data_IF_794296427389
#
_entry.id   IF_794296427389
#
_cell.length_a   1.000
_cell.length_b   1.000
_cell.length_c   1.000
_cell.angle_alpha   90.00
_cell.angle_beta   90.00
_cell.angle_gamma   90.00
#
_symmetry.space_group_name_H-M   'P 1'
#
loop_
_entity.id
_entity.type
_entity.pdbx_description
1 polymer ?
#
# COMPACT_ATOMS: atom_id res chain seq x y z
N UNK A 1 -18.00 -4.58 23.72
CA UNK A 1 -19.24 -5.54 25.31
C UNK A 1 -18.56 -6.07 26.62
N UNK A 2 -17.11 -6.09 26.80
CA UNK A 2 -16.66 -6.54 27.65
C UNK A 2 -16.49 -5.22 28.30
N UNK A 3 -15.98 -3.91 27.88
CA UNK A 3 -15.85 -2.54 28.05
C UNK A 3 -17.28 -2.29 28.76
N UNK A 4 -18.05 -2.64 28.03
CA UNK A 4 -19.36 -1.74 28.75
C UNK A 4 -20.06 -2.96 30.08
N UNK A 5 -19.98 -4.00 29.86
CA UNK A 5 -20.05 -5.06 31.26
C UNK A 5 -19.04 -4.27 32.32
N UNK A 6 -17.34 -4.25 32.22
CA UNK A 6 -16.97 -3.33 33.21
C UNK A 6 -17.47 -1.86 33.51
N UNK A 7 -18.14 -1.33 32.63
CA UNK A 7 -18.33 -0.25 33.21
C UNK A 7 -19.72 0.01 33.49
N UNK A 8 -20.89 -0.74 33.38
CA UNK A 8 -21.97 -1.20 33.93
C UNK A 8 -21.77 -2.46 35.29
N UNK A 9 -20.66 -2.46 35.47
CA UNK A 9 -20.70 -3.75 36.24
C UNK A 9 -21.24 -2.81 38.15
N UNK A 10 -21.58 -2.09 38.48
CA UNK A 10 -21.77 -1.30 39.32
C UNK A 10 -23.45 -1.64 39.27
N UNK A 11 -24.82 -1.15 37.99
CA UNK A 11 -25.44 -1.86 37.91
C UNK A 11 -25.68 -3.15 37.86
N UNK A 12 -25.28 -4.03 37.21
CA UNK A 12 -25.43 -5.46 37.02
C UNK A 12 -25.72 -5.98 38.37
N UNK A 13 -24.68 -5.29 39.64
CA UNK A 13 -24.44 -6.04 40.81
C UNK A 13 -25.64 -5.66 41.79
N UNK A 14 -25.94 -4.37 41.40
CA UNK A 14 -27.07 -3.76 41.82
C UNK A 14 -28.63 -4.77 41.88
N UNK A 15 -28.71 -5.14 40.38
CA UNK A 15 -30.05 -5.82 40.02
C UNK A 15 -29.90 -7.42 40.30
N UNK A 16 -28.47 -7.85 40.30
CA UNK A 16 -28.43 -9.18 40.73
C UNK A 16 -28.67 -9.53 42.08
N UNK A 17 -28.42 -8.22 42.83
CA UNK A 17 -28.25 -8.36 44.50
C UNK A 17 -29.71 -8.45 44.68
N UNK A 18 -30.77 -7.59 44.48
CA UNK A 18 -32.00 -7.60 44.64
C UNK A 18 -32.75 -8.90 43.78
N UNK A 19 -32.50 -9.56 43.06
CA UNK A 19 -33.20 -10.99 42.62
C UNK A 19 -31.56 -12.02 43.70
N UNK A 20 -32.80 -12.45 44.47
CA UNK A 20 -32.16 -13.50 45.25
C UNK A 20 -32.49 -15.17 44.33
N UNK A 21 -33.05 -15.18 43.19
CA UNK A 21 -32.81 -16.64 42.07
C UNK A 21 -31.22 -16.31 41.73
N UNK A 22 -31.28 -15.33 41.30
CA UNK A 22 -29.75 -15.55 39.69
C UNK A 22 -28.62 -14.57 41.21
N UNK A 23 -28.87 -14.36 42.32
CA UNK A 23 -27.70 -13.81 43.52
C UNK A 23 -26.26 -14.31 43.15
N UNK A 24 -26.37 -15.63 42.65
CA UNK A 24 -25.16 -16.01 42.50
C UNK A 24 -24.10 -16.23 41.13
N UNK A 25 -24.73 -15.33 40.26
CA UNK A 25 -24.38 -14.52 39.13
C UNK A 25 -23.76 -13.76 39.35
N UNK A 26 -24.10 -13.15 40.33
CA UNK A 26 -22.87 -11.45 40.88
C UNK A 26 -21.53 -11.84 40.75
N UNK A 27 -20.53 -10.74 40.12
CA UNK A 27 -19.29 -11.70 39.35
C UNK A 27 -18.37 -10.96 40.56
N UNK A 28 -17.40 -11.85 40.91
CA UNK A 28 -16.73 -11.82 41.77
C UNK A 28 -15.36 -10.99 41.77
N UNK A 29 -14.27 -10.87 42.30
CA UNK A 29 -13.34 -10.13 42.39
C UNK A 29 -12.38 -10.54 41.01
N UNK A 30 -12.23 -11.90 40.96
CA UNK A 30 -11.47 -13.04 40.04
C UNK A 30 -11.99 -12.34 38.87
N UNK A 31 -13.70 -12.80 38.75
CA UNK A 31 -14.20 -12.67 37.43
C UNK A 31 -13.98 -11.26 36.57
N UNK A 32 -13.77 -10.31 37.92
CA UNK A 32 -13.72 -9.03 36.93
C UNK A 32 -12.20 -8.42 36.77
N UNK A 33 -11.25 -9.07 37.40
CA UNK A 33 -9.94 -8.88 36.92
C UNK A 33 -9.75 -9.90 35.66
N UNK A 34 -10.66 -11.00 35.22
CA UNK A 34 -10.32 -11.88 34.37
C UNK A 34 -11.06 -10.81 32.55
N UNK A 35 -12.04 -10.22 33.06
CA UNK A 35 -12.84 -9.25 32.13
C UNK A 35 -11.87 -8.00 31.97
N UNK A 36 -11.05 -7.66 33.04
CA UNK A 36 -10.37 -6.61 32.85
C UNK A 36 -8.72 -6.27 31.94
N UNK A 37 -8.43 -7.94 32.22
CA UNK A 37 -7.05 -8.52 31.60
C UNK A 37 -7.96 -8.83 30.08
N UNK A 38 -8.83 -9.18 29.90
CA UNK A 38 -9.39 -9.44 28.48
C UNK A 38 -9.35 -8.25 28.05
N UNK A 39 -10.50 -6.81 28.38
CA UNK A 39 -10.36 -5.56 28.35
C UNK A 39 -9.18 -4.90 27.93
N UNK A 40 -7.87 -5.19 28.60
CA UNK A 40 -6.72 -4.80 28.00
C UNK A 40 -6.37 -5.10 27.21
N UNK A 41 -6.23 -6.38 26.76
CA UNK A 41 -5.60 -7.22 25.51
C UNK A 41 -6.64 -6.46 24.09
N UNK A 42 -8.13 -6.88 24.51
CA UNK A 42 -8.88 -6.30 23.07
C UNK A 42 -9.19 -5.27 22.69
N UNK A 43 -9.05 -4.28 24.19
CA UNK A 43 -9.63 -2.88 23.49
C UNK A 43 -8.64 -1.99 22.78
N UNK A 44 -7.48 -2.00 22.70
CA UNK A 44 -6.21 -0.82 21.75
C UNK A 44 -6.91 -1.62 19.97
N UNK A 45 -6.92 -3.17 19.93
CA UNK A 45 -7.56 -3.89 18.67
C UNK A 45 -8.78 -3.17 17.96
N UNK A 46 -9.73 -3.09 19.37
CA UNK A 46 -11.30 -2.81 18.79
C UNK A 46 -11.31 -0.97 18.47
N UNK A 47 -10.12 -0.46 18.92
CA UNK A 47 -10.17 1.07 19.01
C UNK A 47 -9.44 1.36 17.02
N UNK A 48 -8.50 0.28 17.78
CA UNK A 48 -7.63 0.53 15.60
C UNK A 48 -8.61 -0.19 14.87
N UNK A 49 -9.45 -1.43 14.78
CA UNK A 49 -10.42 -1.59 13.77
C UNK A 49 -11.84 -0.80 13.60
N UNK A 50 -12.05 0.97 14.42
CA UNK A 50 -12.79 1.65 14.39
C UNK A 50 -12.19 2.85 13.67
N UNK A 51 -11.02 3.14 13.79
CA UNK A 51 -10.20 3.53 13.19
C UNK A 51 -9.53 3.48 11.53
N UNK A 52 -9.56 1.71 11.33
CA UNK A 52 -9.23 1.35 9.81
C UNK A 52 -10.61 1.55 9.08
N UNK A 53 -12.12 1.26 9.75
CA UNK A 53 -13.31 1.17 9.46
C UNK A 53 -13.01 2.83 8.71
N UNK A 54 -12.95 3.78 9.36
CA UNK A 54 -12.88 5.05 8.57
C UNK A 54 -12.32 5.50 7.13
N UNK A 55 -11.16 4.73 6.78
CA UNK A 55 -10.43 4.81 5.64
C UNK A 55 -11.59 4.49 4.85
N UNK A 56 -11.05 5.62 3.96
CA UNK A 56 -12.07 5.17 2.37
C UNK A 56 -11.72 4.66 1.48
N UNK A 57 -10.06 4.62 1.53
CA UNK A 57 -9.34 3.91 0.49
C UNK A 57 -7.95 3.16 0.86
N UNK A 58 -7.97 1.78 1.12
CA UNK A 58 -7.01 0.84 1.30
C UNK A 58 -6.27 -0.16 0.12
N UNK A 59 -5.45 0.62 0.62
CA UNK A 59 -4.72 -0.36 -0.10
C UNK A 59 -3.76 -1.50 0.02
N UNK A 60 -2.92 -2.04 -0.93
CA UNK A 60 -2.50 -3.79 -0.38
C UNK A 60 -0.84 -3.08 0.40
N UNK A 61 -0.90 -1.97 -0.56
CA UNK A 61 0.78 -1.48 0.12
C UNK A 61 0.61 -0.74 1.90
N UNK A 62 -0.57 -0.57 2.45
CA UNK A 62 -0.37 -0.62 3.41
C UNK A 62 -0.69 -1.42 4.44
N UNK A 63 -0.98 -2.68 4.43
CA UNK A 63 -1.24 -3.71 4.93
C UNK A 63 0.09 -4.33 5.56
N UNK A 64 1.55 -4.22 5.00
CA UNK A 64 2.45 -4.48 5.58
C UNK A 64 2.64 -3.50 6.71
N UNK A 65 2.78 -2.31 6.57
CA UNK A 65 3.01 -1.40 7.89
C UNK A 65 1.57 -1.47 8.88
N UNK A 66 0.56 -1.68 8.52
CA UNK A 66 -0.10 -1.74 9.27
C UNK A 66 0.01 -3.28 10.62
N UNK A 67 0.17 -4.60 9.73
CA UNK A 67 0.18 -5.47 10.36
C UNK A 67 1.74 -5.44 11.44
N UNK A 68 3.02 -4.49 11.10
CA UNK A 68 3.96 -4.45 12.01
C UNK A 68 3.51 -3.15 13.13
N UNK A 69 2.57 -2.32 12.48
CA UNK A 69 2.08 -1.34 13.90
C UNK A 69 1.13 -2.75 14.84
N UNK A 70 0.24 -3.52 14.19
CA UNK A 70 -0.47 -4.13 15.29
C UNK A 70 0.74 -5.13 16.12
N UNK A 71 1.64 -5.54 15.22
CA UNK A 71 2.10 -6.42 16.26
C UNK A 71 3.12 -5.98 17.29
N UNK A 72 4.05 -4.84 16.73
CA UNK A 72 4.54 -3.52 17.90
C UNK A 72 4.52 -2.86 18.52
N UNK A 73 3.08 -2.45 18.17
CA UNK A 73 2.78 -1.32 19.19
C UNK A 73 1.32 -2.16 19.89
N UNK A 74 0.78 -2.82 19.46
CA UNK A 74 -0.57 -2.94 19.75
C UNK A 74 -0.55 -4.54 20.65
N UNK A 75 -0.35 -5.58 20.20
CA UNK A 75 0.31 -6.69 20.32
C UNK A 75 1.32 -7.31 21.28
N UNK A 76 2.50 -6.36 21.40
CA UNK A 76 3.85 -6.55 21.74
C UNK A 76 3.19 -6.50 23.65
N UNK A 77 3.90 -7.64 24.20
CA UNK A 77 3.63 -7.54 26.10
C UNK A 77 4.14 -6.16 26.30
N UNK A 78 3.30 -5.69 27.27
CA UNK A 78 4.19 -4.66 28.53
C UNK A 78 4.60 -5.20 29.62
N UNK A 79 5.22 -4.35 30.62
CA UNK A 79 5.60 -4.57 31.64
C UNK A 79 4.56 -4.63 32.73
N UNK A 80 3.30 -4.07 32.73
CA UNK A 80 2.16 -3.63 33.24
C UNK A 80 1.31 -4.69 32.92
N UNK A 81 1.01 -5.59 32.08
CA UNK A 81 0.40 -6.64 31.24
C UNK A 81 0.27 -7.56 32.47
N UNK A 82 -1.02 -8.24 32.84
CA UNK A 82 -1.21 -9.19 33.15
C UNK A 82 -0.60 -10.95 33.07
N UNK A 83 -0.45 -11.52 33.12
CA UNK A 83 -0.20 -13.09 32.17
C UNK A 83 -1.27 -13.24 31.60
N UNK A 84 -2.62 -13.24 32.01
CA UNK A 84 -3.53 -13.63 30.98
C UNK A 84 -3.43 -12.35 29.63
N UNK A 85 -3.14 -10.99 30.06
CA UNK A 85 -3.38 -9.86 29.09
C UNK A 85 -2.02 -10.22 27.70
N UNK A 86 -0.90 -10.97 28.82
CA UNK A 86 0.28 -10.95 27.83
C UNK A 86 0.17 -12.16 26.89
N UNK A 87 -0.47 -13.08 27.80
CA UNK A 87 -0.82 -14.71 26.45
C UNK A 87 -1.84 -14.16 25.43
N UNK A 88 -2.61 -13.57 25.99
CA UNK A 88 -3.83 -13.22 25.02
C UNK A 88 -3.21 -12.50 23.70
N UNK A 89 -2.21 -11.49 23.84
CA UNK A 89 -1.44 -10.60 23.05
C UNK A 89 -0.53 -11.38 21.66
N UNK A 90 0.19 -11.99 22.57
CA UNK A 90 0.69 -13.27 21.96
C UNK A 90 0.22 -14.34 20.96
N UNK A 91 -1.00 -14.77 21.30
CA UNK A 91 -2.11 -15.99 21.18
C UNK A 91 -2.55 -14.99 19.65
N UNK A 92 -2.92 -14.06 19.59
CA UNK A 92 -3.29 -12.94 18.38
C UNK A 92 -2.07 -12.50 17.39
N UNK A 93 -1.18 -12.26 18.13
CA UNK A 93 0.31 -11.82 17.21
C UNK A 93 0.67 -13.43 16.76
N UNK A 94 0.59 -14.20 17.37
CA UNK A 94 1.09 -15.46 16.43
C UNK A 94 -0.22 -16.11 15.09
N UNK A 95 -1.54 -15.77 15.41
CA UNK A 95 -2.59 -16.03 14.76
C UNK A 95 -2.44 -15.29 13.72
N UNK A 96 -2.05 -14.16 13.52
CA UNK A 96 -1.75 -13.06 12.43
C UNK A 96 -0.80 -13.40 11.69
N UNK A 97 0.40 -13.73 12.51
CA UNK A 97 1.49 -14.25 11.72
C UNK A 97 1.78 -15.10 11.12
N UNK A 98 0.97 -16.11 11.39
CA UNK A 98 0.81 -17.48 10.96
C UNK A 98 -0.25 -17.38 9.50
N UNK A 99 -1.39 -16.68 9.35
CA UNK A 99 -2.09 -16.02 8.60
C UNK A 99 -1.57 -15.46 7.66
N UNK A 100 -0.48 -14.27 7.69
CA UNK A 100 0.64 -14.28 6.78
C UNK A 100 1.93 -14.52 6.67
N UNK A 101 2.05 -16.08 6.66
CA UNK A 101 3.32 -16.71 6.69
C UNK A 101 3.39 -16.98 5.28
N UNK A 102 2.94 -16.96 4.27
CA UNK A 102 2.54 -17.68 2.75
C UNK A 102 3.72 -16.66 2.11
N UNK A 103 5.05 -16.93 1.98
CA UNK A 103 5.64 -16.40 1.01
C UNK A 103 5.76 -15.41 -0.15
N UNK A 104 4.75 -15.83 -0.79
CA UNK A 104 4.02 -15.14 -2.21
C UNK A 104 3.51 -14.01 -1.30
N UNK A 105 2.80 -14.00 -0.22
CA UNK A 105 1.72 -12.95 -0.29
C UNK A 105 3.04 -11.92 0.56
N UNK A 106 3.88 -12.19 1.47
CA UNK A 106 5.07 -11.66 1.61
C UNK A 106 5.65 -11.06 0.66
N UNK A 107 5.92 -11.54 -0.66
CA UNK A 107 7.04 -10.44 -1.83
C UNK A 107 6.54 -9.39 -2.34
N UNK A 108 4.38 -10.06 -2.04
CA UNK A 108 3.67 -8.91 -2.77
C UNK A 108 3.28 -7.65 -1.89
N UNK A 109 3.49 -8.45 -1.03
CA UNK A 109 2.72 -6.94 0.19
C UNK A 109 4.25 -6.20 0.45
N UNK A 110 5.90 -6.32 0.51
CA UNK A 110 6.92 -5.85 0.21
C UNK A 110 7.19 -5.56 -1.11
N UNK A 111 6.74 -5.41 -1.87
CA UNK A 111 6.42 -5.00 -3.61
C UNK A 111 5.79 -4.05 -3.70
N UNK A 112 4.76 -3.88 -2.96
CA UNK A 112 3.45 -3.41 -3.15
C UNK A 112 3.80 -1.89 -2.14
N UNK A 113 4.45 -2.24 -0.81
CA UNK A 113 4.95 -1.58 0.05
C UNK A 113 5.91 -0.49 -0.29
N UNK A 114 7.10 -1.07 -0.70
CA UNK A 114 8.43 -0.46 -1.75
C UNK A 114 7.98 0.32 -2.86
N UNK A 115 6.78 -0.15 -3.71
CA UNK A 115 6.44 1.08 -4.87
C UNK A 115 5.01 2.05 -4.23
N UNK A 116 4.89 1.83 -2.82
CA UNK A 116 4.35 3.16 -2.66
C UNK A 116 4.95 4.36 -2.18
N UNK A 117 4.65 5.76 -2.45
CA UNK A 117 5.58 6.92 -1.88
C UNK A 117 5.40 7.21 -0.85
N UNK A 118 4.22 6.46 0.23
CA UNK A 118 4.17 7.16 1.20
C UNK A 118 5.33 6.21 1.80
N UNK A 119 5.97 5.29 1.73
CA UNK A 119 7.12 4.11 2.62
C UNK A 119 8.45 3.96 2.05
N UNK A 120 8.41 3.88 0.62
CA UNK A 120 9.55 4.28 -0.12
C UNK A 120 10.91 3.01 0.20
N UNK A 121 10.44 1.58 0.85
CA UNK A 121 10.72 0.91 1.55
C UNK A 121 11.67 1.46 2.64
N UNK A 122 11.18 2.25 3.45
CA UNK A 122 11.37 2.68 4.62
C UNK A 122 11.44 1.53 5.87
N UNK A 123 10.50 0.50 5.43
CA UNK A 123 10.22 -0.75 6.39
C UNK A 123 11.00 -1.74 6.27
N UNK A 124 11.76 -1.54 5.54
CA UNK A 124 12.68 -3.04 5.11
C UNK A 124 14.08 -3.18 5.10
N UNK A 125 14.69 -3.88 5.77
CA UNK A 125 16.25 -3.86 5.76
C UNK A 125 16.59 -4.06 4.69
N UNK A 126 18.29 -3.83 4.92
CA UNK A 126 19.10 -3.12 3.71
C UNK A 126 18.98 -4.13 2.29
N UNK A 127 19.27 -5.36 3.29
CA UNK A 127 19.28 -6.80 2.60
C UNK A 127 18.42 -6.95 2.08
N UNK A 128 17.22 -7.13 2.55
CA UNK A 128 15.65 -7.35 1.83
C UNK A 128 15.38 -6.45 0.73
N UNK A 129 15.53 -5.37 1.36
CA UNK A 129 15.24 -3.86 0.21
C UNK A 129 16.17 -4.32 -1.25
N UNK A 130 17.16 -4.75 -1.28
CA UNK A 130 18.43 -5.23 -1.94
C UNK A 130 17.44 -6.32 -3.40
N UNK A 131 17.41 -6.95 -2.18
CA UNK A 131 16.56 -8.59 -3.13
C UNK A 131 15.25 -8.03 -3.93
N UNK A 132 14.60 -7.03 -3.47
CA UNK A 132 13.61 -6.72 -3.59
C UNK A 132 13.39 -5.81 -4.45
N UNK A 133 14.18 -5.15 -4.37
CA UNK A 133 14.90 -4.14 -5.60
C UNK A 133 15.35 -5.35 -7.22
N UNK A 134 15.74 -6.25 -6.53
CA UNK A 134 16.20 -6.96 -7.71
C UNK A 134 15.15 -7.85 -8.65
N UNK A 135 13.84 -8.12 -7.94
CA UNK A 135 13.02 -8.23 -8.21
C UNK A 135 12.27 -7.81 -9.29
N UNK A 136 11.94 -6.82 -8.39
CA UNK A 136 11.17 -5.31 -9.05
C UNK A 136 12.20 -5.29 -10.66
N UNK A 137 12.81 -4.80 -11.03
CA UNK A 137 14.48 -4.49 -12.09
C UNK A 137 14.06 -5.74 -12.86
N UNK A 138 13.97 -7.06 -12.37
CA UNK A 138 13.58 -8.50 -13.08
C UNK A 138 12.23 -8.79 -14.17
N UNK A 139 11.61 -8.68 -12.92
CA UNK A 139 9.90 -8.22 -13.73
C UNK A 139 9.49 -6.76 -14.71
N UNK A 140 10.48 -5.94 -14.69
CA UNK A 140 10.18 -4.99 -15.49
C UNK A 140 10.69 -5.58 -16.85
N UNK A 141 12.18 -6.04 -16.71
CA UNK A 141 12.67 -6.36 -18.24
C UNK A 141 12.23 -7.55 -18.68
N UNK A 142 11.16 -8.38 -18.42
CA UNK A 142 10.52 -9.35 -18.12
C UNK A 142 9.29 -9.18 -18.69
N UNK A 143 8.30 -7.79 -18.84
CA UNK A 143 7.95 -7.07 -19.31
C UNK A 143 7.45 -6.76 -20.85
N UNK A 144 8.67 -6.73 -21.49
CA UNK A 144 8.94 -6.20 -23.16
C UNK A 144 8.88 -5.01 -23.15
N UNK A 145 8.85 -4.59 -24.66
CA UNK A 145 8.60 -3.14 -24.69
C UNK A 145 6.49 -3.72 -25.20
N UNK A 146 6.68 -2.35 -24.19
CA UNK A 146 4.82 -1.66 -24.46
C UNK A 146 4.60 -1.42 -25.97
N UNK A 147 3.98 -2.34 -26.46
CA UNK A 147 3.32 -2.03 -28.06
C UNK A 147 2.39 -0.97 -27.16
N UNK A 148 2.33 0.15 -27.78
CA UNK A 148 1.67 1.38 -27.40
C UNK A 148 0.21 1.14 -28.17
N UNK A 149 -0.22 0.06 -27.66
CA UNK A 149 -1.70 -0.04 -27.83
C UNK A 149 -2.71 1.05 -27.92
N UNK A 150 -2.14 1.84 -29.20
CA UNK A 150 -3.79 2.63 -29.02
C UNK A 150 -5.04 2.41 -28.43
N UNK A 151 -5.47 3.21 -27.64
CA UNK A 151 -6.40 3.40 -26.49
C UNK A 151 -7.79 3.35 -27.25
N UNK A 152 -7.89 2.14 -27.86
CA UNK A 152 -9.49 1.88 -28.37
C UNK A 152 -10.30 2.64 -27.56
N UNK A 153 -10.31 3.81 -27.83
CA UNK A 153 -11.97 4.36 -27.19
C UNK A 153 -12.66 3.30 -27.45
N UNK A 154 -13.95 2.94 -26.26
CA UNK A 154 -15.29 2.17 -26.80
C UNK A 154 -15.85 2.82 -27.18
N UNK A 155 -16.70 1.97 -28.28
CA UNK A 155 -17.29 1.89 -28.79
C UNK A 155 -18.77 2.79 -28.42
N UNK A 156 -19.35 3.72 -29.26
CA UNK A 156 -20.73 4.26 -29.54
C UNK A 156 -20.92 5.10 -30.76
N UNK A 157 -21.80 4.27 -31.13
CA UNK A 157 -22.42 4.87 -32.11
C UNK A 157 -22.03 4.96 -33.32
N UNK A 158 -22.28 4.07 -34.79
CA UNK A 158 -22.54 4.55 -36.15
C UNK A 158 -23.21 5.16 -36.70
N UNK A 159 -23.29 5.82 -37.80
CA UNK A 159 -23.69 6.11 -38.90
C UNK A 159 -24.59 8.02 -39.05
N UNK A 160 -24.17 8.37 -40.04
CA UNK A 160 -24.96 8.91 -41.24
C UNK A 160 -23.51 9.97 -41.68
N UNK A 161 -23.21 9.30 -42.92
CA UNK A 161 -23.61 9.52 -44.47
C UNK A 161 -23.32 10.74 -45.06
N UNK A 162 -22.19 11.65 -46.38
CA UNK A 162 -22.47 12.25 -47.06
C UNK A 162 -21.32 12.78 -46.77
N UNK A 163 -19.95 13.37 -47.69
CA UNK A 163 -20.42 13.53 -49.17
C UNK A 163 -19.27 14.11 -49.85
N UNK A 164 -18.95 14.06 -50.98
CA UNK A 164 -18.31 14.72 -51.83
C UNK A 164 -16.10 14.42 -51.56
N UNK A 165 -15.84 14.51 -52.51
CA UNK A 165 -14.70 15.04 -53.37
C UNK A 165 -13.95 16.32 -52.84
N UNK A 166 -12.64 16.08 -52.83
CA UNK A 166 -11.76 16.81 -54.07
C UNK A 166 -10.77 16.60 -53.64
N UNK A 167 -9.53 16.15 -54.68
CA UNK A 167 -8.68 15.52 -55.29
C UNK A 167 -7.27 17.11 -55.58
N UNK A 168 -5.89 16.80 -55.46
CA UNK A 168 -4.67 16.96 -54.54
C UNK A 168 -4.23 18.91 -55.02
N UNK A 169 -3.20 19.38 -54.13
CA UNK A 169 -2.47 20.48 -54.54
C UNK A 169 -1.31 20.13 -53.91
N UNK A 170 -0.31 20.03 -54.57
CA UNK A 170 0.99 20.27 -54.45
C UNK A 170 1.51 21.67 -53.70
N UNK A 171 2.26 21.95 -52.72
CA UNK A 171 2.69 22.81 -52.25
C UNK A 171 4.56 22.16 -51.43
N UNK A 172 5.37 21.30 -51.51
CA UNK A 172 6.15 20.92 -51.30
C UNK A 172 7.50 22.33 -50.81
N UNK A 173 7.06 23.48 -50.23
CA UNK A 173 8.23 24.00 -49.73
C UNK A 173 9.35 23.53 -49.01
N UNK A 174 10.63 23.29 -49.83
CA UNK A 174 11.85 22.80 -49.09
C UNK A 174 12.36 23.44 -48.68
N UNK A 175 11.64 23.75 -47.27
CA UNK A 175 12.67 24.28 -45.95
C UNK A 175 13.91 23.83 -46.29
N UNK A 176 14.70 24.66 -46.23
CA UNK A 176 16.48 24.71 -46.78
C UNK A 176 17.23 23.91 -44.59
N UNK A 177 17.57 22.61 -45.01
CA UNK A 177 17.56 22.58 -43.48
C UNK A 177 19.17 23.40 -43.12
N UNK A 178 18.72 23.81 -41.87
CA UNK A 178 19.65 24.42 -41.67
C UNK A 178 20.71 23.69 -40.55
N UNK A 179 22.40 24.15 -40.28
CA UNK A 179 22.67 23.66 -39.62
C UNK A 179 22.89 23.26 -38.01
N UNK A 180 21.88 23.98 -37.77
CA UNK A 180 21.11 23.62 -36.30
C UNK A 180 19.88 22.60 -36.33
N UNK A 181 19.52 22.45 -37.57
CA UNK A 181 18.68 21.40 -37.91
C UNK A 181 19.54 19.38 -38.39
N UNK A 182 20.67 20.14 -38.57
CA UNK A 182 21.86 18.73 -39.06
C UNK A 182 22.23 18.46 -37.57
N UNK A 183 22.77 19.89 -36.89
CA UNK A 183 23.27 19.13 -35.18
C UNK A 183 22.00 18.78 -34.15
N UNK A 184 20.80 19.15 -34.39
CA UNK A 184 19.83 18.82 -33.01
C UNK A 184 19.47 17.32 -33.80
N UNK A 185 19.64 17.21 -35.16
CA UNK A 185 19.50 15.54 -35.56
C UNK A 185 20.34 14.64 -35.07
N UNK A 186 21.85 15.30 -34.89
CA UNK A 186 22.75 14.27 -34.93
C UNK A 186 22.98 14.38 -33.50
N UNK A 187 22.18 15.43 -32.44
CA UNK A 187 22.18 14.78 -31.03
C UNK A 187 20.97 13.99 -30.96
N UNK A 188 20.07 13.71 -31.60
CA UNK A 188 18.68 13.03 -31.37
C UNK A 188 19.43 11.79 -31.36
N UNK A 189 20.13 11.81 -32.85
CA UNK A 189 20.38 10.41 -33.26
C UNK A 189 21.62 9.83 -32.26
N UNK A 190 22.85 10.69 -31.37
CA UNK A 190 23.50 10.37 -30.50
C UNK A 190 22.76 9.98 -29.29
N UNK A 191 21.86 10.48 -28.89
CA UNK A 191 20.89 10.84 -27.48
C UNK A 191 20.13 9.13 -27.97
N UNK A 192 19.29 9.00 -29.25
CA UNK A 192 18.17 7.67 -29.37
C UNK A 192 19.92 5.88 -29.11
N UNK A 193 21.10 6.66 -29.89
CA UNK A 193 22.00 5.92 -29.94
C UNK A 193 22.60 5.72 -28.43
N UNK A 194 22.81 6.50 -27.60
CA UNK A 194 23.06 6.41 -26.00
C UNK A 194 22.01 5.37 -25.52
N UNK A 195 20.66 6.07 -25.44
CA UNK A 195 19.91 5.26 -25.23
C UNK A 195 19.59 3.53 -25.31
N UNK A 196 20.29 3.62 -26.62
CA UNK A 196 20.14 1.90 -26.97
C UNK A 196 21.13 1.31 -26.62
N UNK A 197 22.43 2.08 -25.89
CA UNK A 197 23.64 1.52 -25.33
C UNK A 197 23.37 1.37 -24.28
N UNK A 198 23.09 2.27 -23.52
CA UNK A 198 23.14 1.62 -22.07
C UNK A 198 21.86 0.32 -21.68
N UNK A 199 21.84 -1.08 -21.28
CA UNK A 199 21.19 -1.71 -20.73
C UNK A 199 20.44 -1.57 -19.83
N UNK A 200 18.80 -1.45 -20.67
CA UNK A 200 17.94 -1.15 -19.93
C UNK A 200 17.62 -1.86 -18.16
N UNK A 201 18.65 -2.58 -18.09
CA UNK A 201 18.60 -3.45 -16.48
C UNK A 201 18.99 -1.44 -15.91
N UNK A 202 19.97 -1.21 -16.41
CA UNK A 202 21.07 0.10 -15.95
C UNK A 202 19.54 1.45 -15.56
N UNK A 203 19.12 0.99 -16.16
CA UNK A 203 17.84 2.78 -16.70
C UNK A 203 17.03 2.32 -15.35
N UNK A 204 16.46 1.03 -15.49
CA UNK A 204 15.57 0.79 -14.27
C UNK A 204 15.92 1.01 -13.16
N UNK A 205 16.93 0.28 -13.19
CA UNK A 205 17.75 -0.13 -11.76
C UNK A 205 17.89 1.63 -11.28
N UNK A 206 18.56 2.84 -11.99
CA UNK A 206 18.82 3.88 -11.79
C UNK A 206 17.61 4.77 -11.69
N UNK A 207 16.17 4.23 -12.24
CA UNK A 207 15.57 5.02 -11.93
C UNK A 207 14.24 4.17 -10.89
N UNK A 208 14.33 3.56 -10.24
CA UNK A 208 14.36 2.64 -8.75
C UNK A 208 15.00 3.52 -7.61
N UNK A 209 16.43 3.51 -8.30
CA UNK A 209 17.05 3.84 -6.89
C UNK A 209 16.63 5.29 -6.68
N UNK A 210 16.68 6.20 -7.55
CA UNK A 210 16.02 7.66 -7.90
C UNK A 210 14.86 7.68 -6.85
N UNK A 211 13.77 6.91 -7.01
CA UNK A 211 12.72 6.71 -6.42
C UNK A 211 12.94 6.64 -5.01
N UNK A 212 13.26 5.59 -4.52
CA UNK A 212 13.84 5.10 -3.25
C UNK A 212 14.47 6.55 -2.45
N UNK A 213 15.18 7.27 -3.39
CA UNK A 213 15.77 8.19 -2.30
C UNK A 213 15.19 9.62 -2.33
N UNK A 214 13.82 9.30 -3.12
CA UNK A 214 13.03 10.94 -2.63
C UNK A 214 12.46 10.99 -1.37
N UNK A 215 12.06 11.68 -0.83
CA UNK A 215 10.87 12.15 0.36
C UNK A 215 9.57 10.97 0.14
N UNK A 216 9.79 10.70 1.16
CA UNK A 216 8.36 10.06 1.33
C UNK A 216 7.01 10.85 1.31
N UNK A 217 6.06 10.68 0.48
CA UNK A 217 5.22 11.36 1.07
C UNK A 217 4.10 11.29 2.29
N UNK A 218 3.29 12.60 2.61
CA UNK A 218 2.57 12.31 3.66
C UNK A 218 1.69 11.06 3.56
N UNK A 219 1.77 10.19 4.68
CA UNK A 219 0.38 9.26 4.66
C UNK A 219 -1.14 9.66 4.84
N UNK A 220 -1.76 10.22 4.85
CA UNK A 220 -3.12 10.78 3.99
C UNK A 220 -2.85 11.14 2.73
N UNK A 221 -2.38 11.03 2.19
CA UNK A 221 -1.86 11.47 0.59
C UNK A 221 -2.68 10.30 0.21
N UNK A 222 -3.24 10.45 -1.03
CA UNK A 222 -3.22 9.54 -2.01
C UNK A 222 -1.89 9.20 -2.89
N UNK A 223 -1.50 7.76 -2.62
CA UNK A 223 -0.44 7.91 -3.14
C UNK A 223 -0.83 7.41 -4.85
N UNK A 224 -2.69 7.34 -5.46
CA UNK A 224 -2.30 7.15 -7.20
C UNK A 224 -2.49 8.49 -7.60
N UNK A 225 -2.81 9.32 -6.74
CA UNK A 225 -2.68 10.64 -7.89
C UNK A 225 -1.07 11.20 -7.40
N UNK A 226 -0.43 10.86 -6.41
CA UNK A 226 0.87 11.08 -7.02
C UNK A 226 2.25 10.31 -7.89
N UNK A 227 1.34 9.03 -8.24
CA UNK A 227 1.79 8.04 -9.01
C UNK A 227 0.98 8.81 -10.96
N UNK A 228 -0.08 9.53 -10.97
CA UNK A 228 -0.50 10.07 -12.08
C UNK A 228 0.05 11.62 -12.55
N UNK A 229 0.31 12.71 -11.44
CA UNK A 229 1.48 13.63 -11.16
C UNK A 229 2.47 13.24 -11.29
N UNK A 230 3.37 12.57 -12.05
CA UNK A 230 4.74 11.89 -11.76
C UNK A 230 4.73 11.41 -13.77
N UNK A 231 3.70 10.97 -13.95
CA UNK A 231 3.51 9.89 -15.33
C UNK A 231 3.71 11.96 -16.72
N UNK A 232 3.22 12.55 -15.91
CA UNK A 232 3.45 13.85 -16.84
C UNK A 232 4.49 14.41 -16.91
N UNK A 233 5.55 13.74 -16.09
CA UNK A 233 7.14 14.31 -15.69
C UNK A 233 8.10 13.82 -16.15
N UNK A 234 7.99 12.44 -16.39
CA UNK A 234 8.64 11.26 -17.37
C UNK A 234 8.69 10.97 -18.65
#
# INVERSE_FOLDING_TARGET
MVERVLEQLPAIRRVLVEDKKHSHLNPTWQDVAVLESINAAMKPLADFTDILSGEKYVTVSSVKPVLELIKDDLLSPGPDDTALTASIKQNMCRVLTEKYSSPAINVLLRKATILDPRYRGSMEEAGALDDVKHQLVQELLDLGPEESGERTSGESCSKATGGNEDEPTAAALTKKKRLSDLLQNRRARNLSQAQAAFPKRVLADAELTKFLQEDAIDASCDPLVWWHDKEDIL
#
